data_IF_726860351037
#
_entry.id   IF_726860351037
#
_cell.length_a   1.000
_cell.length_b   1.000
_cell.length_c   1.000
_cell.angle_alpha   90.00
_cell.angle_beta   90.00
_cell.angle_gamma   90.00
#
_symmetry.space_group_name_H-M   'P 1'
#
loop_
_entity.id
_entity.type
_entity.pdbx_description
1 polymer ?
#
# COMPACT_ATOMS: atom_id res chain seq x y z
N UNK A 1 45.82 27.16 19.12
CA UNK A 1 45.25 25.58 19.28
C UNK A 1 43.42 25.87 20.05
N UNK A 2 42.95 25.26 19.18
CA UNK A 2 41.41 25.57 19.23
C UNK A 2 40.86 24.39 19.06
N UNK A 3 40.20 24.45 20.22
CA UNK A 3 39.20 23.01 20.67
C UNK A 3 37.98 23.13 20.36
N UNK A 4 37.82 21.96 19.08
CA UNK A 4 36.21 21.87 18.83
C UNK A 4 35.71 21.11 19.18
N UNK A 5 34.22 21.65 19.92
CA UNK A 5 33.28 20.81 20.52
C UNK A 5 32.48 20.11 19.76
N UNK A 6 32.33 19.06 19.59
CA UNK A 6 31.78 18.61 19.06
C UNK A 6 30.16 17.97 19.54
N UNK A 7 29.29 18.90 19.33
CA UNK A 7 28.00 18.21 20.11
C UNK A 7 27.11 17.40 19.39
N UNK A 8 27.46 16.13 19.56
CA UNK A 8 26.26 15.07 18.76
C UNK A 8 24.89 15.06 19.94
N UNK A 9 23.99 15.72 19.14
CA UNK A 9 22.68 15.60 19.31
C UNK A 9 22.11 14.20 19.11
N UNK A 10 22.10 13.63 19.92
CA UNK A 10 21.25 12.31 19.92
C UNK A 10 19.59 12.24 20.13
N UNK A 11 19.33 12.04 18.72
CA UNK A 11 18.27 11.78 18.69
C UNK A 11 17.23 10.64 19.53
N UNK A 12 16.50 10.76 20.63
CA UNK A 12 16.02 10.07 21.31
C UNK A 12 14.36 10.08 20.85
N UNK A 13 13.97 8.81 20.12
CA UNK A 13 12.57 8.70 19.71
C UNK A 13 11.84 8.65 21.12
N UNK A 14 10.86 9.42 20.42
CA UNK A 14 9.39 9.75 21.57
C UNK A 14 8.66 8.63 21.85
N UNK A 15 9.04 7.86 22.97
CA UNK A 15 7.90 6.52 23.40
C UNK A 15 6.63 6.57 23.62
N UNK A 16 5.74 6.32 22.72
CA UNK A 16 4.72 6.05 22.63
C UNK A 16 3.27 6.36 23.86
N UNK A 17 3.90 6.26 25.02
CA UNK A 17 3.70 6.24 26.25
C UNK A 17 3.34 7.71 26.77
N UNK A 18 4.09 8.38 26.14
CA UNK A 18 3.71 10.16 26.31
C UNK A 18 2.87 10.87 25.87
N UNK A 19 1.96 9.93 24.55
CA UNK A 19 1.10 10.62 24.20
C UNK A 19 -0.55 10.21 24.35
N UNK A 20 -0.16 9.67 25.35
CA UNK A 20 -2.16 8.92 26.31
C UNK A 20 -2.66 9.83 27.21
N UNK A 21 -1.69 11.00 27.67
CA UNK A 21 -2.24 11.74 28.78
C UNK A 21 -3.36 12.94 28.44
N UNK A 22 -4.02 13.41 26.99
CA UNK A 22 -4.67 13.99 26.71
C UNK A 22 -5.46 13.74 25.88
N UNK A 23 -6.44 12.24 26.19
CA UNK A 23 -7.67 12.34 25.78
C UNK A 23 -8.68 12.25 26.84
N UNK A 24 -8.67 13.28 26.81
CA UNK A 24 -10.19 13.57 27.79
C UNK A 24 -10.98 12.84 27.35
N UNK A 25 -11.55 11.68 28.84
CA UNK A 25 -12.91 10.63 28.77
C UNK A 25 -13.96 11.40 27.62
N UNK A 26 -14.74 10.62 27.28
CA UNK A 26 -16.31 10.83 26.63
C UNK A 26 -16.83 11.13 27.71
N UNK A 27 -16.43 10.95 29.24
CA UNK A 27 -17.76 11.51 30.41
C UNK A 27 -17.16 12.63 31.00
N UNK A 28 -16.23 13.59 30.73
CA UNK A 28 -16.46 14.55 30.81
C UNK A 28 -17.07 15.63 30.17
N UNK A 29 -16.79 15.19 28.62
CA UNK A 29 -17.54 16.16 27.13
C UNK A 29 -18.91 15.70 27.45
N UNK A 30 -19.63 15.17 28.14
CA UNK A 30 -21.51 14.59 29.00
C UNK A 30 -21.53 15.42 30.04
N UNK A 31 -20.65 16.02 31.05
CA UNK A 31 -20.83 16.74 32.29
C UNK A 31 -21.21 18.52 31.69
N UNK A 32 -20.45 19.09 30.56
CA UNK A 32 -20.85 20.54 30.20
C UNK A 32 -22.08 20.57 29.75
N UNK A 33 -22.83 19.52 29.40
CA UNK A 33 -24.49 20.15 28.71
C UNK A 33 -25.34 20.08 29.36
N UNK A 34 -25.23 19.92 30.71
CA UNK A 34 -26.20 19.59 31.88
C UNK A 34 -27.21 20.89 31.75
N UNK A 35 -27.38 22.42 30.93
CA UNK A 35 -28.51 23.30 30.81
C UNK A 35 -29.64 23.01 29.92
N UNK A 36 -30.67 23.26 30.42
CA UNK A 36 -31.86 23.38 30.32
C UNK A 36 -32.13 24.10 28.43
N UNK A 37 -32.14 23.44 27.57
CA UNK A 37 -32.97 23.21 26.27
C UNK A 37 -34.03 23.09 25.59
N UNK A 38 -34.92 23.42 25.55
CA UNK A 38 -36.31 22.96 24.76
C UNK A 38 -35.82 22.30 24.21
N UNK A 39 -36.63 21.38 23.82
CA UNK A 39 -36.51 20.18 22.64
C UNK A 39 -37.24 20.24 21.94
N UNK A 40 -36.61 20.68 21.08
CA UNK A 40 -37.61 20.72 19.59
C UNK A 40 -36.91 19.30 19.11
N UNK A 41 -37.61 18.64 18.78
CA UNK A 41 -37.99 17.30 18.29
C UNK A 41 -37.41 17.55 16.47
N UNK A 42 -35.59 17.40 16.56
CA UNK A 42 -34.93 17.14 15.47
C UNK A 42 -34.57 16.33 15.72
N UNK A 43 -35.72 15.10 14.80
CA UNK A 43 -35.13 13.83 14.38
C UNK A 43 -33.56 13.85 13.97
N UNK A 44 -32.61 13.64 14.79
CA UNK A 44 -30.79 12.90 13.95
C UNK A 44 -31.27 12.52 12.87
N UNK A 45 -31.47 12.43 11.83
CA UNK A 45 -31.19 10.91 10.81
C UNK A 45 -29.62 10.95 11.35
N UNK A 46 -29.20 9.61 11.43
CA UNK A 46 -27.90 8.94 12.18
C UNK A 46 -28.09 8.71 10.79
N UNK A 47 -26.90 9.71 9.76
CA UNK A 47 -26.74 8.71 8.73
C UNK A 47 -25.28 8.46 9.25
N UNK A 48 -25.67 6.79 9.33
CA UNK A 48 -25.00 5.76 9.47
C UNK A 48 -23.68 5.66 8.41
N UNK A 49 -22.29 6.03 9.28
CA UNK A 49 -21.43 6.04 8.01
C UNK A 49 -21.41 4.76 7.28
N UNK A 50 -21.92 4.89 6.07
CA UNK A 50 -22.01 3.51 5.20
C UNK A 50 -20.60 3.30 4.61
N UNK A 51 -19.79 1.92 5.22
CA UNK A 51 -18.70 2.31 4.33
C UNK A 51 -18.71 1.92 2.90
N UNK A 52 -17.75 2.79 2.09
CA UNK A 52 -17.70 2.41 0.51
C UNK A 52 -18.19 1.63 -0.13
N UNK A 53 -19.28 0.75 -0.60
CA UNK A 53 -19.18 -0.48 -0.98
C UNK A 53 -19.42 -0.06 -2.90
N UNK A 54 -19.15 -1.04 -3.71
CA UNK A 54 -19.15 -0.38 -5.01
C UNK A 54 -18.27 -1.79 -5.77
N UNK A 55 -18.63 -1.41 -7.03
CA UNK A 55 -18.07 -2.06 -8.39
C UNK A 55 -16.98 -1.12 -8.62
N UNK A 56 -15.56 -1.69 -8.34
CA UNK A 56 -14.55 -1.18 -8.56
C UNK A 56 -13.77 -2.32 -9.59
N UNK A 57 -12.61 -1.80 -10.29
CA UNK A 57 -11.83 -2.79 -12.07
C UNK A 57 -11.24 -3.49 -10.84
N UNK A 58 -10.33 -2.51 -10.03
CA UNK A 58 -9.32 -3.42 -9.53
C UNK A 58 -8.84 -3.29 -8.31
N UNK A 59 -7.35 -3.83 -7.83
CA UNK A 59 -6.59 -3.32 -7.02
C UNK A 59 -5.37 -3.28 -7.76
N UNK A 60 -4.48 -2.26 -7.49
CA UNK A 60 -3.16 -2.10 -7.90
C UNK A 60 -2.17 -2.35 -7.12
N UNK A 61 -1.32 -2.98 -7.13
CA UNK A 61 -0.33 -3.44 -6.33
C UNK A 61 1.00 -2.62 -6.79
N UNK A 62 1.52 -1.51 -6.04
CA UNK A 62 2.62 -1.08 -6.39
C UNK A 62 4.03 -0.70 -5.40
N UNK A 63 5.48 -0.47 -6.09
CA UNK A 63 6.16 -0.14 -5.20
C UNK A 63 6.00 1.37 -4.21
N UNK A 64 6.47 1.04 -2.98
CA UNK A 64 6.74 2.43 -2.29
C UNK A 64 7.74 3.76 -2.99
N UNK A 65 8.45 3.46 -3.94
CA UNK A 65 9.59 4.21 -4.14
C UNK A 65 8.82 5.39 -4.89
N UNK A 66 9.18 6.62 -4.35
CA UNK A 66 8.39 8.15 -4.83
C UNK A 66 8.75 8.30 -6.11
N UNK A 67 9.62 7.89 -6.64
CA UNK A 67 10.22 7.94 -8.37
C UNK A 67 9.04 7.58 -9.13
N UNK A 68 7.92 6.83 -8.76
CA UNK A 68 6.97 5.70 -9.43
C UNK A 68 5.83 6.11 -8.88
N UNK A 69 5.45 6.67 -7.68
CA UNK A 69 4.28 6.90 -7.56
C UNK A 69 3.33 8.01 -8.55
N UNK A 70 3.26 9.04 -9.26
CA UNK A 70 2.97 10.06 -10.07
C UNK A 70 2.65 8.97 -11.61
N UNK A 71 4.19 8.13 -11.76
CA UNK A 71 4.52 7.29 -13.02
C UNK A 71 2.98 6.31 -13.00
N UNK A 72 2.76 5.52 -11.52
CA UNK A 72 1.85 4.48 -11.79
C UNK A 72 0.38 5.36 -11.87
N UNK A 73 -0.02 6.54 -11.31
CA UNK A 73 -1.31 7.17 -10.96
C UNK A 73 -1.56 7.85 -12.65
N UNK A 74 -0.51 8.23 -13.50
CA UNK A 74 -0.54 8.41 -14.76
C UNK A 74 -0.80 7.36 -15.66
N UNK A 75 -0.24 5.99 -15.59
CA UNK A 75 -0.67 4.73 -16.32
C UNK A 75 -2.15 4.28 -16.14
N UNK A 76 -2.34 4.04 -14.39
CA UNK A 76 -3.90 3.99 -14.17
C UNK A 76 -4.78 4.88 -14.93
N UNK A 77 -4.63 6.18 -14.94
CA UNK A 77 -5.74 7.31 -15.52
C UNK A 77 -5.29 7.19 -17.02
N UNK A 78 -4.38 7.06 -17.50
CA UNK A 78 -4.30 6.34 -18.75
C UNK A 78 -5.28 5.26 -19.19
N UNK A 79 -5.16 4.43 -18.40
CA UNK A 79 -5.66 2.84 -18.55
C UNK A 79 -7.66 3.40 -18.35
N UNK A 80 -7.75 4.15 -18.12
CA UNK A 80 -9.00 4.41 -17.82
C UNK A 80 -9.73 4.35 -16.03
N UNK A 81 -8.90 3.91 -15.52
CA UNK A 81 -9.08 3.57 -14.01
C UNK A 81 -8.81 4.65 -12.89
N UNK A 82 -8.58 5.21 -13.16
CA UNK A 82 -8.81 7.26 -12.44
C UNK A 82 -10.33 6.84 -11.87
N UNK A 83 -10.34 6.72 -10.19
CA UNK A 83 -11.21 6.12 -8.95
C UNK A 83 -11.80 5.40 -9.00
N UNK A 84 -11.27 4.15 -9.84
CA UNK A 84 -12.09 2.67 -10.04
C UNK A 84 -11.54 1.43 -9.65
N UNK A 85 -10.28 1.89 -8.64
CA UNK A 85 -8.98 0.79 -7.99
C UNK A 85 -8.46 1.10 -6.41
N UNK A 86 -8.43 0.32 -6.17
CA UNK A 86 -7.96 0.02 -4.59
C UNK A 86 -6.59 -0.19 -4.70
N UNK A 87 -5.58 1.48 -4.10
CA UNK A 87 -4.81 1.35 -4.35
C UNK A 87 -3.56 0.13 -3.22
N UNK A 88 -3.01 -0.64 -3.79
CA UNK A 88 -2.01 -1.50 -2.34
C UNK A 88 -0.78 -0.94 -2.62
N UNK A 89 0.20 -0.80 -1.58
CA UNK A 89 1.76 -0.06 -1.91
C UNK A 89 2.53 -0.41 -0.68
N UNK A 90 3.61 -1.36 -1.32
CA UNK A 90 4.42 -1.84 -0.28
C UNK A 90 5.90 -1.58 -1.03
N UNK A 91 6.88 -1.76 -0.68
CA UNK A 91 8.60 -1.97 -0.89
C UNK A 91 8.44 -3.19 -1.75
N UNK A 92 8.74 -2.89 -3.24
CA UNK A 92 8.91 -4.40 -4.26
C UNK A 92 7.72 -4.53 -4.68
N UNK A 93 6.51 -4.33 -4.04
CA UNK A 93 5.14 -4.66 -5.22
C UNK A 93 5.05 -6.12 -5.03
N UNK A 94 5.47 -6.73 -5.72
CA UNK A 94 5.32 -8.29 -5.92
C UNK A 94 6.31 -8.88 -5.25
N UNK A 95 7.78 -8.20 -5.30
CA UNK A 95 8.67 -8.54 -4.40
C UNK A 95 8.24 -9.10 -2.98
N UNK A 96 7.86 -8.05 -2.21
CA UNK A 96 7.04 -7.54 -1.01
C UNK A 96 6.04 -8.73 -0.49
N UNK A 97 5.71 -9.01 -1.42
CA UNK A 97 4.17 -10.28 -0.94
C UNK A 97 4.79 -11.54 -1.19
N UNK A 98 6.28 -12.04 -2.04
CA UNK A 98 6.25 -12.86 -2.57
C UNK A 98 7.78 -13.53 -2.24
N UNK A 99 8.21 -12.59 -1.74
CA UNK A 99 10.13 -12.81 -1.64
C UNK A 99 10.40 -13.17 -0.17
N UNK A 100 11.18 -14.72 0.23
CA UNK A 100 11.04 -15.12 1.85
C UNK A 100 11.87 -14.04 2.49
N UNK A 101 12.45 -12.84 2.00
CA UNK A 101 13.20 -12.32 3.35
C UNK A 101 11.94 -11.31 3.40
N UNK A 102 10.61 -11.00 3.07
CA UNK A 102 9.79 -10.14 3.37
C UNK A 102 8.36 -10.95 3.97
N UNK A 103 8.76 -12.14 3.53
CA UNK A 103 7.26 -13.14 4.03
C UNK A 103 6.21 -12.57 4.98
N UNK A 104 6.86 -11.94 5.75
CA UNK A 104 5.81 -11.36 7.56
C UNK A 104 4.84 -10.17 6.80
N UNK A 105 4.95 -9.55 5.35
CA UNK A 105 4.30 -8.87 4.84
C UNK A 105 2.84 -9.64 3.95
N UNK A 106 3.53 -10.97 3.46
CA UNK A 106 2.54 -11.56 2.60
C UNK A 106 1.49 -11.05 3.50
N UNK A 107 1.37 -11.61 4.52
CA UNK A 107 -0.34 -11.87 4.92
C UNK A 107 -1.05 -10.63 4.97
N UNK A 108 -0.34 -9.35 5.12
CA UNK A 108 -0.41 -8.08 5.18
C UNK A 108 -1.65 -7.85 3.80
N UNK A 109 -0.70 -8.05 2.63
CA UNK A 109 -1.15 -8.28 1.26
C UNK A 109 -2.08 -9.00 1.26
N UNK A 110 -2.45 -10.13 1.69
CA UNK A 110 -3.46 -10.98 1.38
C UNK A 110 -4.85 -10.81 1.78
N UNK A 111 -4.56 -10.59 3.38
CA UNK A 111 -5.73 -9.77 4.43
C UNK A 111 -6.55 -8.18 3.58
N UNK A 112 -5.95 -7.86 2.76
CA UNK A 112 -6.26 -6.20 2.44
C UNK A 112 -7.02 -6.64 1.06
N UNK A 113 -6.42 -7.88 0.16
CA UNK A 113 -6.78 -8.05 -0.99
C UNK A 113 -8.24 -9.06 -0.83
N UNK A 114 -8.15 -9.26 0.06
CA UNK A 114 -9.83 -10.34 0.45
C UNK A 114 -10.44 -8.93 0.97
N UNK A 115 -10.46 -8.08 1.77
CA UNK A 115 -11.15 -7.00 1.74
C UNK A 115 -11.78 -6.13 0.99
N UNK A 116 -10.77 -5.77 -0.36
CA UNK A 116 -10.90 -5.06 -1.46
C UNK A 116 -11.96 -6.14 -2.14
N UNK A 117 -11.31 -6.90 -2.04
CA UNK A 117 -12.79 -8.27 -3.19
C UNK A 117 -14.29 -7.77 -2.16
N UNK A 118 -14.52 -8.16 -0.75
CA UNK A 118 -15.43 -7.71 -0.49
C UNK A 118 -16.12 -6.45 -0.43
N UNK A 119 -15.45 -5.62 -0.10
CA UNK A 119 -16.28 -4.31 -0.32
C UNK A 119 -15.68 -3.56 -1.47
N UNK A 120 -15.48 -3.85 -2.33
CA UNK A 120 -15.21 -2.81 -3.82
C UNK A 120 -15.57 -4.13 -4.99
N UNK A 121 -15.68 -5.18 -4.76
CA UNK A 121 -15.94 -6.37 -6.02
C UNK A 121 -15.32 -6.36 -6.87
N UNK A 122 -13.80 -5.78 -6.61
CA UNK A 122 -12.77 -6.15 -7.60
C UNK A 122 -12.77 -7.23 -8.38
N UNK A 123 -12.42 -7.41 -9.47
CA UNK A 123 -11.99 -8.39 -10.48
C UNK A 123 -10.79 -8.89 -11.38
N UNK A 124 -9.66 -7.87 -10.88
CA UNK A 124 -8.43 -7.75 -10.93
C UNK A 124 -7.11 -7.43 -10.12
N UNK A 125 -6.30 -7.85 -9.97
CA UNK A 125 -4.83 -7.44 -9.43
C UNK A 125 -3.94 -6.93 -10.82
N UNK A 126 -3.52 -5.54 -10.38
CA UNK A 126 -2.85 -5.35 -11.23
C UNK A 126 -1.50 -4.89 -10.98
N UNK A 127 -0.24 -5.28 -10.90
CA UNK A 127 0.95 -5.44 -10.37
C UNK A 127 2.15 -4.79 -11.32
N UNK A 128 2.69 -3.75 -10.43
CA UNK A 128 3.57 -2.40 -11.43
C UNK A 128 4.62 -2.67 -10.46
N UNK A 129 5.80 -3.66 -11.11
CA UNK A 129 6.91 -4.01 -10.11
C UNK A 129 7.74 -2.67 -11.24
N UNK A 130 9.11 -2.11 -11.08
CA UNK A 130 10.00 -1.40 -11.36
C UNK A 130 11.03 -1.49 -11.24
N UNK A 131 11.96 -0.65 -12.79
CA UNK A 131 13.54 -0.78 -12.89
C UNK A 131 13.85 -0.47 -11.57
N UNK A 132 15.17 -0.55 -11.24
CA UNK A 132 16.28 -0.06 -10.47
C UNK A 132 15.44 0.14 -8.65
N UNK A 133 14.75 -1.02 -8.66
CA UNK A 133 13.87 -1.45 -7.17
C UNK A 133 15.45 -1.98 -6.03
N UNK A 134 15.17 -0.50 -5.04
CA UNK A 134 15.81 -1.45 -3.83
C UNK A 134 15.45 -2.36 -3.18
N UNK A 135 14.26 -2.59 -2.76
CA UNK A 135 13.82 -3.90 -2.39
C UNK A 135 14.30 -5.15 -3.28
N UNK A 136 14.13 -5.31 -4.30
CA UNK A 136 14.96 -6.29 -5.48
C UNK A 136 16.03 -6.59 -5.06
N UNK A 137 17.17 -5.72 -4.61
CA UNK A 137 18.74 -5.65 -4.17
C UNK A 137 18.61 -6.20 -3.03
N UNK A 138 17.77 -5.86 -2.07
CA UNK A 138 17.46 -5.94 -0.14
C UNK A 138 17.22 -7.71 -0.40
N UNK A 139 15.78 -7.74 -1.22
CA UNK A 139 15.51 -9.41 -1.40
C UNK A 139 16.17 -10.43 -1.81
N UNK A 140 16.85 -10.62 -3.44
CA UNK A 140 17.68 -11.11 -3.64
C UNK A 140 19.20 -10.98 -4.26
N UNK A 141 19.86 -10.04 -3.59
CA UNK A 141 21.40 -9.46 -3.63
C UNK A 141 21.44 -9.04 -5.09
N UNK A 142 22.91 -8.30 -4.88
CA UNK A 142 23.21 -7.28 -6.20
C UNK A 142 23.12 -8.13 -7.44
N UNK A 143 23.66 -9.42 -7.22
CA UNK A 143 23.91 -10.45 -8.48
C UNK A 143 22.48 -10.44 -9.25
N UNK A 144 21.14 -10.43 -8.59
CA UNK A 144 20.35 -10.47 -8.90
C UNK A 144 19.36 -9.42 -9.67
N UNK A 145 20.19 -8.64 -9.66
CA UNK A 145 19.91 -6.92 -10.27
C UNK A 145 21.03 -6.24 -11.48
N UNK A 146 21.88 -7.19 -11.50
CA UNK A 146 23.40 -6.42 -11.46
C UNK A 146 23.22 -6.09 -13.11
N UNK A 147 22.70 -6.54 -14.07
CA UNK A 147 22.06 -5.73 -15.51
C UNK A 147 20.85 -6.03 -15.44
N UNK A 148 20.19 -4.99 -16.54
CA UNK A 148 18.91 -4.91 -17.08
C UNK A 148 18.39 -5.94 -17.20
N UNK A 149 18.87 -7.46 -18.15
CA UNK A 149 18.46 -8.79 -18.52
C UNK A 149 17.99 -9.66 -17.23
N UNK A 150 19.11 -9.16 -16.29
CA UNK A 150 19.39 -10.58 -15.14
C UNK A 150 17.85 -9.42 -14.24
N UNK A 151 17.90 -8.35 -13.72
CA UNK A 151 16.60 -7.79 -12.93
C UNK A 151 15.64 -7.96 -13.81
N UNK A 152 15.37 -7.45 -14.44
CA UNK A 152 14.36 -8.03 -16.04
C UNK A 152 13.55 -9.42 -15.25
N UNK A 153 14.58 -10.61 -15.51
CA UNK A 153 14.55 -12.04 -15.05
C UNK A 153 13.78 -11.82 -14.01
N UNK A 154 14.46 -11.27 -12.82
CA UNK A 154 14.17 -11.46 -11.66
C UNK A 154 12.83 -11.18 -11.09
N UNK A 155 12.22 -9.30 -11.40
CA UNK A 155 11.08 -9.26 -11.50
C UNK A 155 9.84 -9.94 -12.10
N UNK A 156 10.42 -10.50 -13.86
CA UNK A 156 9.86 -11.53 -14.08
C UNK A 156 8.87 -13.16 -13.32
N UNK A 157 10.48 -13.61 -12.52
CA UNK A 157 9.90 -14.44 -11.77
C UNK A 157 9.07 -14.18 -10.30
N UNK A 158 9.51 -13.59 -9.77
CA UNK A 158 8.73 -13.05 -9.11
C UNK A 158 7.14 -12.34 -8.72
N UNK A 159 7.06 -11.69 -10.49
CA UNK A 159 5.30 -11.23 -11.09
C UNK A 159 4.70 -12.96 -11.33
N UNK A 160 5.40 -13.72 -11.96
CA UNK A 160 4.72 -14.98 -12.11
C UNK A 160 4.68 -16.11 -10.76
N UNK A 161 5.46 -15.79 -9.77
CA UNK A 161 4.88 -16.43 -8.22
C UNK A 161 3.97 -15.68 -7.84
N UNK A 162 3.81 -14.39 -7.75
CA UNK A 162 2.57 -13.49 -7.55
C UNK A 162 1.29 -14.12 -7.79
N UNK A 163 1.36 -14.41 -9.51
CA UNK A 163 0.71 -14.55 -10.35
C UNK A 163 -0.16 -16.59 -9.97
N UNK A 164 0.74 -16.96 -9.51
CA UNK A 164 0.42 -18.26 -9.26
C UNK A 164 -0.07 -18.65 -7.79
N UNK A 165 0.32 -17.59 -6.98
CA UNK A 165 -0.33 -17.42 -5.45
C UNK A 165 -1.50 -16.96 -5.32
N UNK A 166 -1.66 -16.20 -6.18
CA UNK A 166 -3.00 -15.28 -6.77
C UNK A 166 -3.86 -16.10 -6.99
N UNK A 167 -3.94 -17.40 -7.97
CA UNK A 167 -5.11 -18.63 -8.49
C UNK A 167 -4.80 -19.11 -7.26
N UNK A 168 -4.40 -19.75 -6.67
CA UNK A 168 -4.16 -20.65 -5.65
C UNK A 168 -5.02 -19.72 -4.47
N UNK A 169 -5.19 -18.81 -3.97
CA UNK A 169 -6.29 -18.60 -2.88
C UNK A 169 -7.36 -17.68 -3.79
N UNK A 170 -7.18 -17.22 -4.61
CA UNK A 170 -8.55 -16.93 -6.02
C UNK A 170 -8.34 -17.21 -7.10
N UNK A 171 -8.84 -17.91 -7.64
CA UNK A 171 -8.98 -18.84 -9.05
C UNK A 171 -9.68 -18.15 -9.97
N UNK A 172 -11.11 -17.17 -9.68
CA UNK A 172 -11.20 -16.07 -10.33
C UNK A 172 -11.11 -14.85 -10.47
N UNK A 173 -9.65 -14.25 -9.94
CA UNK A 173 -9.17 -13.34 -9.60
C UNK A 173 -8.49 -13.20 -11.24
N UNK A 174 -8.63 -12.13 -11.97
CA UNK A 174 -7.38 -11.68 -13.32
C UNK A 174 -6.28 -11.02 -12.51
N UNK A 175 -5.40 -11.02 -13.24
CA UNK A 175 -4.03 -10.51 -13.08
C UNK A 175 -3.37 -9.88 -14.69
N UNK A 176 -2.79 -8.34 -14.42
CA UNK A 176 -2.37 -7.78 -15.43
C UNK A 176 -0.82 -7.40 -14.62
N UNK A 177 0.49 -8.84 -14.94
CA UNK A 177 1.44 -7.70 -15.11
C UNK A 177 2.31 -7.30 -15.68
N UNK A 178 3.70 -6.03 -14.73
CA UNK A 178 3.91 -5.02 -15.52
C UNK A 178 5.39 -4.49 -14.91
N UNK A 179 6.99 -4.93 -15.23
CA UNK A 179 7.54 -3.86 -15.11
C UNK A 179 7.60 -2.51 -15.92
N UNK A 180 8.24 -1.30 -14.85
CA UNK A 180 7.60 -0.44 -14.94
C UNK A 180 9.42 0.34 -15.04
N UNK A 181 9.95 1.33 -16.15
CA UNK A 181 11.38 1.82 -16.46
C UNK A 181 10.96 3.25 -15.94
N UNK A 182 11.84 4.05 -15.57
CA UNK A 182 12.36 5.04 -14.86
C UNK A 182 11.21 6.10 -15.93
N UNK A 183 11.31 6.09 -17.18
CA UNK A 183 10.57 6.68 -18.12
C UNK A 183 8.90 6.64 -18.05
N UNK A 184 8.12 5.44 -17.48
CA UNK A 184 7.04 5.39 -16.74
C UNK A 184 6.56 4.49 -18.40
N UNK A 185 7.43 4.35 -19.27
CA UNK A 185 7.21 3.18 -20.38
C UNK A 185 7.13 1.57 -18.92
N UNK A 186 6.13 0.11 -19.71
CA UNK A 186 5.46 -0.89 -19.34
C UNK A 186 5.87 -2.48 -19.96
N UNK A 187 6.83 -2.88 -19.59
CA UNK A 187 7.04 -4.07 -20.30
C UNK A 187 5.90 -5.28 -19.29
N UNK A 188 5.31 -6.04 -20.39
CA UNK A 188 4.33 -6.69 -19.69
C UNK A 188 4.06 -8.65 -19.29
N UNK A 189 3.97 -8.68 -18.89
CA UNK A 189 3.91 -10.50 -18.54
C UNK A 189 3.32 -11.19 -18.87
N UNK A 190 2.81 -12.36 -18.86
CA UNK A 190 1.72 -13.38 -18.93
C UNK A 190 1.67 -14.37 -18.49
#
# INVERSE_FOLDING_TARGET
MMKSKNSSSAYKPLCCSDMMHHVNSRREFMRIAGGAVLISSMSLVSTGAQAATGNYEAMVLSCIDPRFQDLVNKKQSSDGLSGKYSAFTIAGASIGVVAPAFKEWSKTFWENLGASIQLHNIKKVIVVNHRDCGAAKIAYGDAKVATPAIEAATHKEALLEFKRQLQEKFPAMGTHLGLMALDGTVETFS
#
